data_IF_628415579221
#
_entry.id   IF_628415579221
#
_cell.length_a   1.000
_cell.length_b   1.000
_cell.length_c   1.000
_cell.angle_alpha   90.00
_cell.angle_beta   90.00
_cell.angle_gamma   90.00
#
_symmetry.space_group_name_H-M   'P 1'
#
loop_
_entity.id
_entity.type
_entity.pdbx_description
1 polymer ?
#
# COMPACT_ATOMS: atom_id res chain seq x y z
N UNK A 1 -3.26 24.96 12.36
CA UNK A 1 -3.60 24.51 10.98
C UNK A 1 -2.61 23.25 10.46
N UNK A 2 -2.79 22.30 10.76
CA UNK A 2 -2.13 21.02 10.17
C UNK A 2 -2.93 20.61 8.75
N UNK A 3 -1.93 20.58 7.71
CA UNK A 3 -2.41 20.28 6.82
C UNK A 3 -2.80 18.48 6.65
N UNK A 4 -3.70 18.57 6.94
CA UNK A 4 -4.25 17.27 6.87
C UNK A 4 -3.60 16.28 4.89
N UNK A 5 -2.57 15.91 4.78
CA UNK A 5 -2.32 14.93 3.86
C UNK A 5 -3.60 14.64 3.64
N UNK A 6 -4.46 14.45 3.33
CA UNK A 6 -5.64 13.50 2.12
C UNK A 6 -5.09 13.67 0.69
N UNK A 7 -4.28 12.27 0.98
CA UNK A 7 -3.90 11.81 -0.56
C UNK A 7 -5.18 11.64 -1.44
N UNK A 8 -5.15 12.27 -2.74
CA UNK A 8 -6.40 12.10 -3.46
C UNK A 8 -6.40 10.51 -3.81
N UNK A 9 -7.78 9.83 -3.20
CA UNK A 9 -8.04 8.67 -3.19
C UNK A 9 -8.18 8.39 -4.45
N UNK A 10 -7.47 7.74 -5.51
CA UNK A 10 -7.27 7.00 -6.65
C UNK A 10 -7.81 5.43 -5.91
N UNK A 11 -8.48 5.47 -5.79
CA UNK A 11 -10.01 4.04 -5.52
C UNK A 11 -9.37 2.70 -4.54
N UNK A 12 -8.56 3.06 -3.86
CA UNK A 12 -8.21 1.80 -3.24
C UNK A 12 -9.83 1.49 -2.52
N UNK A 13 -10.51 0.04 -2.68
CA UNK A 13 -11.83 0.27 -2.58
C UNK A 13 -12.10 -0.86 -1.44
N UNK A 14 -10.57 -1.87 -1.15
CA UNK A 14 -10.37 -2.18 0.64
C UNK A 14 -9.71 -1.44 1.38
N UNK A 15 -10.71 -0.95 2.07
CA UNK A 15 -9.26 -0.32 2.78
C UNK A 15 -9.30 -1.17 4.02
N UNK A 16 -7.78 -0.80 3.98
CA UNK A 16 -6.99 -1.65 5.61
C UNK A 16 -6.58 -0.85 6.43
N UNK A 17 -6.88 -0.91 7.56
CA UNK A 17 -6.57 0.11 8.90
C UNK A 17 -4.81 -0.33 8.65
N UNK A 18 -4.34 0.45 9.62
CA UNK A 18 -2.78 0.97 9.96
C UNK A 18 -2.76 0.27 10.89
N UNK A 19 -3.32 -0.97 11.67
CA UNK A 19 -3.23 -1.89 12.52
C UNK A 19 -2.84 -3.28 12.37
N UNK A 20 -2.09 -3.54 13.25
CA UNK A 20 -1.45 -5.39 13.27
C UNK A 20 -2.23 -6.07 12.71
N UNK A 21 -3.43 -6.57 13.00
CA UNK A 21 -4.30 -7.00 13.05
C UNK A 21 -5.45 -6.98 11.76
N UNK A 22 -5.51 -6.13 11.50
CA UNK A 22 -6.28 -5.58 9.96
C UNK A 22 -4.91 -5.91 8.80
N UNK A 23 -3.40 -5.63 8.82
CA UNK A 23 -2.45 -6.02 8.11
C UNK A 23 -1.93 -7.42 8.02
N UNK A 24 -2.16 -8.69 8.95
CA UNK A 24 -2.21 -9.77 8.99
C UNK A 24 -3.36 -10.63 8.52
N UNK A 25 -4.66 -10.01 8.51
CA UNK A 25 -5.77 -10.39 8.06
C UNK A 25 -5.90 -10.15 6.45
N UNK A 26 -5.50 -9.05 6.00
CA UNK A 26 -4.88 -8.60 4.47
C UNK A 26 -4.18 -9.47 3.49
N UNK A 27 -2.79 -10.20 4.31
CA UNK A 27 -1.97 -10.59 3.94
C UNK A 27 -2.14 -11.93 3.53
N UNK A 28 -1.49 -12.98 2.48
CA UNK A 28 -1.62 -13.82 2.34
C UNK A 28 -0.43 -14.75 2.87
N UNK A 29 -0.84 -16.07 2.53
CA UNK A 29 0.09 -16.90 4.15
C UNK A 29 1.30 -16.55 4.28
N UNK A 30 2.01 -16.29 2.97
CA UNK A 30 3.60 -16.95 2.78
C UNK A 30 3.76 -15.11 3.46
N UNK A 31 3.22 -14.17 2.93
CA UNK A 31 3.94 -12.71 3.19
C UNK A 31 2.88 -12.37 4.99
N UNK A 32 2.27 -13.08 5.27
CA UNK A 32 1.33 -13.42 6.59
C UNK A 32 2.85 -13.96 7.97
N UNK A 33 3.44 -14.66 7.55
CA UNK A 33 4.06 -15.83 8.17
C UNK A 33 5.32 -14.46 8.34
N UNK A 34 5.98 -13.72 7.15
CA UNK A 34 6.75 -13.22 7.68
C UNK A 34 6.49 -11.65 8.36
N UNK A 35 5.18 -11.28 7.96
CA UNK A 35 4.81 -10.36 9.20
C UNK A 35 4.77 -10.73 10.60
N UNK A 36 4.28 -11.52 10.87
CA UNK A 36 4.20 -12.16 12.15
C UNK A 36 5.84 -12.18 12.26
N UNK A 37 6.55 -12.97 11.91
CA UNK A 37 7.98 -12.96 12.57
C UNK A 37 8.60 -12.01 12.96
N UNK A 38 8.54 -10.71 11.65
CA UNK A 38 9.04 -8.93 12.04
C UNK A 38 8.47 -8.39 13.19
N UNK A 39 6.95 -8.66 13.17
CA UNK A 39 6.30 -8.12 14.64
C UNK A 39 6.60 -9.04 15.86
N UNK A 40 6.51 -9.99 15.85
CA UNK A 40 7.30 -11.03 17.16
C UNK A 40 8.69 -10.11 17.45
N UNK A 41 9.89 -9.78 16.47
CA UNK A 41 11.10 -10.05 16.71
C UNK A 41 11.06 -8.24 17.35
N UNK A 42 10.14 -7.64 16.61
CA UNK A 42 9.96 -5.67 16.86
C UNK A 42 9.44 -6.12 18.70
N UNK A 43 8.20 -6.98 18.97
CA UNK A 43 7.65 -7.09 19.88
C UNK A 43 8.59 -7.34 21.15
N UNK A 44 9.55 -8.63 21.50
CA UNK A 44 11.10 -8.94 21.79
C UNK A 44 11.54 -7.41 22.48
N UNK A 45 12.14 -6.63 21.23
CA UNK A 45 13.08 -5.24 21.45
C UNK A 45 12.05 -4.75 22.09
N UNK A 46 10.73 -3.98 21.69
CA UNK A 46 9.63 -3.54 22.52
C UNK A 46 9.96 -3.79 24.15
N UNK A 47 9.71 -5.02 24.46
CA UNK A 47 9.85 -5.45 25.82
C UNK A 47 11.02 -5.29 26.53
N UNK A 48 11.97 -5.20 26.24
CA UNK A 48 13.23 -5.13 26.26
C UNK A 48 13.58 -3.94 26.71
N UNK A 49 13.42 -2.98 25.56
CA UNK A 49 13.94 -1.64 26.13
C UNK A 49 12.57 -0.73 26.63
N UNK A 50 11.21 -1.01 26.32
CA UNK A 50 10.19 0.01 26.37
C UNK A 50 9.76 0.74 25.53
N UNK A 51 10.46 0.62 24.07
CA UNK A 51 10.32 1.36 23.27
C UNK A 51 9.47 1.11 21.75
N UNK A 52 8.10 1.99 21.73
CA UNK A 52 7.22 1.07 20.45
C UNK A 52 7.48 1.34 19.48
N UNK A 53 9.11 2.31 18.74
CA UNK A 53 9.40 2.72 17.86
C UNK A 53 9.60 1.67 16.86
N UNK A 54 10.06 0.25 17.31
CA UNK A 54 10.23 -0.94 16.65
C UNK A 54 9.00 -1.30 15.61
N UNK A 55 7.68 -1.37 16.52
CA UNK A 55 6.74 -1.89 16.35
C UNK A 55 5.34 -0.98 15.26
N UNK A 56 6.00 0.05 15.37
CA UNK A 56 5.75 1.21 14.73
C UNK A 56 6.41 0.87 13.07
N UNK A 57 7.38 0.98 13.13
CA UNK A 57 7.99 0.48 12.12
C UNK A 57 7.90 -0.55 10.89
N UNK A 58 7.54 -1.40 11.64
CA UNK A 58 7.11 -2.67 11.33
C UNK A 58 5.60 -2.64 10.50
N UNK A 59 4.71 -2.18 10.71
CA UNK A 59 3.84 -1.52 11.04
C UNK A 59 3.32 -0.53 9.84
N UNK A 60 4.71 0.47 9.81
CA UNK A 60 4.42 1.17 8.44
C UNK A 60 5.14 0.54 7.48
N UNK A 61 6.28 -0.21 7.54
CA UNK A 61 6.88 -1.01 6.74
C UNK A 61 5.66 -2.12 5.45
N UNK A 62 4.99 -2.67 6.64
CA UNK A 62 4.01 -3.85 6.29
C UNK A 62 2.63 -3.77 5.68
N UNK A 63 2.10 -2.33 5.99
CA UNK A 63 0.78 -1.80 5.79
C UNK A 63 0.69 -1.31 3.94
N UNK A 64 1.47 -0.97 3.03
CA UNK A 64 1.43 -0.98 2.16
C UNK A 64 1.17 -2.22 1.11
N UNK A 65 2.21 -3.19 1.66
CA UNK A 65 1.72 -4.47 1.07
C UNK A 65 0.36 -5.18 1.75
N UNK A 66 0.23 -4.80 2.53
CA UNK A 66 -1.32 -5.17 3.19
C UNK A 66 -2.88 -4.65 2.18
N UNK A 67 -2.51 -3.33 1.78
CA UNK A 67 -3.13 -3.20 0.85
C UNK A 67 -3.20 -3.40 -0.47
N UNK A 68 -1.89 -3.71 -1.24
CA UNK A 68 -1.88 -4.37 -2.63
C UNK A 68 -2.40 -5.85 -2.84
N UNK A 69 -2.30 -6.28 -0.94
CA UNK A 69 -2.95 -7.85 -1.05
C UNK A 69 -4.72 -7.77 -0.96
N UNK A 70 -5.21 -6.87 -0.55
CA UNK A 70 -6.49 -7.06 -0.45
C UNK A 70 -6.95 -6.23 -1.39
N UNK A 71 -6.16 -5.07 -2.14
CA UNK A 71 -6.66 -4.74 -3.93
C UNK A 71 -5.99 -4.94 -5.15
N UNK A 72 -5.91 -6.68 -5.46
CA UNK A 72 -4.87 -7.39 -6.27
C UNK A 72 -5.48 -6.49 -7.90
N UNK A 73 -6.33 -5.78 -7.95
CA UNK A 73 -6.58 -4.92 -9.26
C UNK A 73 -5.38 -3.69 -8.91
N UNK A 74 -4.96 -3.22 -8.40
CA UNK A 74 -4.20 -2.08 -8.30
C UNK A 74 -2.47 -2.60 -8.91
N UNK A 75 -2.25 -3.86 -8.31
CA UNK A 75 -0.91 -4.87 -8.43
C UNK A 75 -1.39 -5.13 -10.25
N UNK A 76 -2.45 -5.42 -10.87
CA UNK A 76 -2.68 -5.86 -12.30
C UNK A 76 -2.02 -4.48 -12.61
N UNK A 77 -3.12 -3.61 -12.59
CA UNK A 77 -2.59 -1.86 -13.26
C UNK A 77 -1.14 -1.62 -13.11
N UNK A 78 -0.41 -2.17 -12.35
CA UNK A 78 0.61 -1.70 -11.78
C UNK A 78 1.59 -2.56 -13.39
N UNK A 79 1.32 -3.92 -12.93
CA UNK A 79 2.23 -4.45 -14.43
C UNK A 79 1.60 -4.81 -15.19
N UNK A 80 0.63 -3.97 -15.92
CA UNK A 80 0.21 -3.85 -16.67
C UNK A 80 1.12 -2.35 -17.32
N UNK A 81 1.07 -1.29 -16.58
CA UNK A 81 1.96 0.06 -16.80
C UNK A 81 3.54 -0.94 -17.19
N UNK A 82 4.19 -1.57 -15.95
CA UNK A 82 5.49 -1.95 -16.98
C UNK A 82 5.41 -2.83 -17.97
N UNK A 83 4.57 -3.49 -18.48
CA UNK A 83 4.80 -4.35 -19.66
C UNK A 83 4.76 -3.07 -20.86
N UNK A 84 3.95 -1.76 -20.91
CA UNK A 84 4.05 -1.10 -21.65
C UNK A 84 5.16 -0.25 -21.83
N UNK A 85 5.68 -0.10 -20.45
CA UNK A 85 7.06 0.99 -20.31
C UNK A 85 8.01 -0.08 -21.14
N UNK A 86 7.80 -1.50 -20.50
CA UNK A 86 9.16 -1.94 -21.60
C UNK A 86 9.15 -2.32 -22.78
N UNK A 87 7.98 -2.11 -23.70
CA UNK A 87 7.28 -2.09 -24.63
C UNK A 87 7.64 -0.60 -25.52
N UNK A 88 8.66 0.11 -24.49
CA UNK A 88 8.50 1.49 -24.81
C UNK A 88 7.45 2.78 -25.29
N UNK A 89 6.33 1.96 -24.25
CA UNK A 89 5.06 3.32 -24.74
C UNK A 89 5.43 4.19 -23.55
N UNK A 90 5.23 5.20 -24.19
CA UNK A 90 5.68 6.91 -23.78
C UNK A 90 4.77 7.39 -23.04
N UNK A 91 2.92 7.06 -23.20
CA UNK A 91 2.50 7.77 -22.07
C UNK A 91 1.66 7.37 -20.90
N UNK A 92 2.74 5.94 -20.13
CA UNK A 92 2.74 5.36 -19.16
C UNK A 92 3.15 6.22 -18.18
N UNK A 93 3.99 7.38 -18.73
CA UNK A 93 4.99 8.62 -18.10
C UNK A 93 4.03 9.85 -17.82
N UNK A 94 2.58 10.02 -17.58
CA UNK A 94 2.07 11.02 -17.61
C UNK A 94 0.66 10.70 -17.86
N UNK A 95 -0.01 9.66 -17.45
CA UNK A 95 -1.76 9.60 -17.54
C UNK A 95 -2.12 9.23 -16.11
N UNK A 96 -2.48 9.80 -15.66
CA UNK A 96 -3.67 9.06 -14.37
C UNK A 96 -4.33 8.67 -14.90
N UNK A 97 -4.41 7.05 -14.81
CA UNK A 97 -5.41 6.07 -14.97
C UNK A 97 -6.28 6.03 -14.08
N UNK A 98 -7.58 6.55 -14.79
CA UNK A 98 -8.83 6.54 -14.22
C UNK A 98 -9.75 4.92 -14.50
N UNK A 99 -9.89 4.79 -13.40
CA UNK A 99 -11.06 3.49 -13.22
C UNK A 99 -12.37 3.37 -14.14
N UNK A 100 -12.63 2.94 -15.25
CA UNK A 100 -13.82 3.61 -15.63
C UNK A 100 -14.97 3.49 -15.24
N UNK A 101 -15.80 4.64 -15.71
CA UNK A 101 -16.80 5.62 -14.54
C UNK A 101 -16.96 6.82 -13.72
N UNK A 102 -15.10 6.83 -13.46
CA UNK A 102 -14.81 8.29 -12.83
C UNK A 102 -14.71 9.64 -14.38
N UNK A 103 -15.24 10.59 -13.66
CA UNK A 103 -14.95 11.84 -14.65
C UNK A 103 -13.74 12.05 -14.44
N UNK A 104 -12.68 12.57 -15.43
CA UNK A 104 -11.52 12.76 -16.45
C UNK A 104 -11.80 14.27 -15.24
N UNK A 105 -10.79 14.28 -14.75
CA UNK A 105 -10.41 16.16 -14.80
C UNK A 105 -9.96 16.35 -15.82
N UNK A 106 -10.61 17.86 -15.61
CA UNK A 106 -10.06 18.68 -16.69
C UNK A 106 -9.03 19.03 -16.82
N UNK A 107 -8.13 18.77 -17.75
CA UNK A 107 -6.32 19.27 -18.05
C UNK A 107 -6.42 20.68 -18.16
N UNK A 108 -5.93 21.11 -17.01
CA UNK A 108 -5.53 22.60 -17.70
C UNK A 108 -4.36 22.79 -18.20
N UNK A 109 -4.75 23.69 -19.39
CA UNK A 109 -3.58 23.95 -20.35
C UNK A 109 -2.55 24.65 -19.89
#
# INVERSE_FOLDING_TARGET
MTADVTIPSYGVRNRVERTGPAIRAALDPEQRAEFEADFHAAAVETDDTLDLAPLHRVIDRWWPQAVLCANPEIQAGIDADRRRIAAGDPTVIGEVWYPPGHPQAPHVA
#
